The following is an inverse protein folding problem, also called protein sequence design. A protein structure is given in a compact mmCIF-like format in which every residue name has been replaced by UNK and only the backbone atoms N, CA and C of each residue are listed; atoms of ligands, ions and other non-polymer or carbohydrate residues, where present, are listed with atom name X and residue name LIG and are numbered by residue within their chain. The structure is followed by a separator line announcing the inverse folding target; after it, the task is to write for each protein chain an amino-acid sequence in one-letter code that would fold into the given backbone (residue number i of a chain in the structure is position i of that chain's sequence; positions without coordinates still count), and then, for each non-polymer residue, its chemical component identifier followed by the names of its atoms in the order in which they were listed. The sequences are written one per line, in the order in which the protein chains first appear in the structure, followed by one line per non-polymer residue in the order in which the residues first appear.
data_IF_773012688215
#
_entry.id   IF_773012688215
#
_cell.length_a   1.000
_cell.length_b   1.000
_cell.length_c   1.000
_cell.angle_alpha   90.00
_cell.angle_beta   90.00
_cell.angle_gamma   90.00
#
_symmetry.space_group_name_H-M   'P 1'
#
loop_
_entity.id
_entity.type
_entity.pdbx_description
1 polymer ?
#
# COMPACT_ATOMS: atom_id res chain seq x y z
N UNK A 1 9.25 -9.14 5.12
CA UNK A 1 8.19 -10.66 4.40
C UNK A 1 6.92 -10.06 4.99
N UNK A 2 6.47 -9.76 3.97
CA UNK A 2 4.54 -9.28 4.34
C UNK A 2 4.08 -9.68 4.64
N UNK A 3 4.20 -11.03 5.96
CA UNK A 3 3.63 -11.55 6.26
C UNK A 3 2.40 -11.12 7.78
N UNK A 4 2.53 -10.21 7.75
CA UNK A 4 1.83 -9.07 8.70
C UNK A 4 1.05 -8.60 7.65
N UNK A 5 0.61 -8.92 6.02
CA UNK A 5 -0.21 -8.55 5.34
C UNK A 5 -1.54 -8.38 5.89
N UNK A 6 -2.23 -9.24 6.57
CA UNK A 6 -3.26 -9.46 7.55
C UNK A 6 -3.68 -8.30 8.85
N UNK A 7 -2.71 -8.37 8.99
CA UNK A 7 -2.22 -7.42 10.32
C UNK A 7 -2.75 -5.58 9.62
N UNK A 8 -1.69 -5.39 8.71
CA UNK A 8 -2.01 -4.10 7.96
C UNK A 8 -3.24 -3.56 7.58
N UNK A 9 -3.63 -4.83 6.57
CA UNK A 9 -5.13 -4.94 6.41
C UNK A 9 -6.08 -4.34 7.78
N UNK A 10 -6.16 -5.23 8.39
CA UNK A 10 -6.95 -4.75 9.85
C UNK A 10 -6.78 -3.39 10.20
N UNK A 11 -5.38 -2.70 10.15
CA UNK A 11 -4.57 -1.87 10.63
C UNK A 11 -5.59 -0.78 9.15
N UNK A 12 -5.23 -0.50 8.21
CA UNK A 12 -5.59 0.15 7.48
C UNK A 12 -7.49 -0.13 7.69
N UNK A 13 -8.04 -1.16 7.17
CA UNK A 13 -9.66 -0.90 7.72
C UNK A 13 -10.07 -0.39 8.60
N UNK A 14 -9.61 -0.64 9.94
CA UNK A 14 -9.86 0.07 11.31
C UNK A 14 -9.64 1.73 11.11
N UNK A 15 -8.77 2.48 10.43
CA UNK A 15 -8.24 3.30 10.64
C UNK A 15 -9.72 3.98 9.71
N UNK A 16 -10.09 5.65 10.35
CA UNK A 16 -10.85 6.21 9.82
C UNK A 16 -10.56 7.44 9.23
N UNK A 17 -9.24 7.77 8.88
CA UNK A 17 -8.47 8.95 8.38
C UNK A 17 -9.15 8.94 7.11
N UNK A 18 -9.49 10.28 6.52
CA UNK A 18 -9.28 10.43 4.81
C UNK A 18 -7.76 9.92 4.35
N UNK A 19 -6.81 10.39 5.01
CA UNK A 19 -5.27 9.80 4.23
C UNK A 19 -5.04 9.24 5.34
N UNK A 20 -4.49 7.42 5.10
CA UNK A 20 -3.79 6.59 5.22
C UNK A 20 -2.18 7.01 5.30
N UNK A 21 -1.44 6.94 5.75
CA UNK A 21 -0.04 6.55 6.13
C UNK A 21 0.33 5.63 6.47
N UNK A 22 1.11 5.03 5.48
CA UNK A 22 2.10 3.46 5.98
C UNK A 22 3.64 4.24 5.72
N UNK A 23 4.53 4.07 7.00
CA UNK A 23 5.77 3.88 6.98
C UNK A 23 6.49 2.82 6.43
N UNK A 24 6.67 2.72 5.44
CA UNK A 24 7.47 1.49 4.76
C UNK A 24 9.06 1.50 4.48
N UNK A 25 9.87 2.39 5.69
CA UNK A 25 11.01 2.28 5.18
C UNK A 25 12.19 1.11 6.09
N UNK A 26 11.28 0.47 6.40
CA UNK A 26 11.83 -0.73 7.24
C UNK A 26 11.23 -1.80 6.02
N UNK A 27 10.38 -1.98 5.31
CA UNK A 27 10.21 -2.50 4.15
C UNK A 27 11.33 -3.40 3.29
N UNK A 28 12.05 -4.22 3.09
CA UNK A 28 13.16 -4.58 2.84
C UNK A 28 12.66 -5.58 1.09
N UNK A 29 11.14 -6.22 1.04
CA UNK A 29 10.58 -6.49 0.21
C UNK A 29 8.91 -6.89 0.50
N UNK A 30 8.45 -6.84 -0.64
CA UNK A 30 6.78 -7.21 -0.43
C UNK A 30 6.92 -8.11 -1.53
N UNK A 31 5.87 -9.59 -1.02
CA UNK A 31 4.91 -10.48 -1.87
C UNK A 31 4.22 -10.20 -2.53
N UNK A 32 3.92 -11.02 -3.69
CA UNK A 32 2.71 -11.24 -4.41
C UNK A 32 1.54 -10.39 -4.23
N UNK A 33 1.01 -11.01 -2.94
CA UNK A 33 0.59 -11.28 -1.95
C UNK A 33 -0.31 -9.97 -1.22
N UNK A 34 0.89 -9.20 -0.93
CA UNK A 34 1.13 -8.11 -0.14
C UNK A 34 1.06 -6.42 -0.89
N UNK A 35 1.64 -7.00 -2.41
CA UNK A 35 1.23 -6.00 -3.48
C UNK A 35 -0.35 -5.73 -3.41
N UNK A 36 -1.12 -7.05 -3.85
CA UNK A 36 -2.19 -7.32 -4.43
C UNK A 36 -3.30 -6.67 -3.10
N UNK A 37 -3.12 -7.04 -2.29
CA UNK A 37 -4.13 -6.61 -0.72
C UNK A 37 -3.65 -4.65 -0.92
N UNK A 38 -2.83 -4.41 -1.18
CA UNK A 38 -2.38 -2.71 -1.11
C UNK A 38 -3.22 -2.08 -2.10
N UNK A 39 -2.85 -3.02 -3.18
CA UNK A 39 -4.19 -2.31 -4.37
C UNK A 39 -5.64 -2.56 -4.03
N UNK A 40 -6.23 -3.79 -3.69
CA UNK A 40 -7.20 -3.75 -3.49
C UNK A 40 -7.63 -3.22 -2.36
N UNK A 41 -6.95 -2.69 -0.82
CA UNK A 41 -7.30 -1.41 -0.08
C UNK A 41 -7.75 -0.12 -0.25
N UNK A 42 -6.31 0.16 -1.14
CA UNK A 42 -6.25 1.41 -2.18
C UNK A 42 -7.44 1.71 -2.60
N UNK A 43 -7.87 0.85 -3.85
CA UNK A 43 -9.39 0.56 -4.23
C UNK A 43 -9.90 1.21 -3.28
N UNK A 44 -10.28 0.21 -2.07
CA UNK A 44 -11.14 0.43 -1.55
C UNK A 44 -11.37 1.61 -0.51
N UNK A 45 -10.14 2.48 -0.21
CA UNK A 45 -10.24 3.76 0.40
C UNK A 45 -10.36 4.68 -0.46
N UNK A 46 -9.92 4.98 -2.17
CA UNK A 46 -10.24 5.73 -3.06
C UNK A 46 -11.58 5.76 -3.22
N UNK A 47 -12.41 4.28 -3.53
CA UNK A 47 -14.14 4.48 -3.75
C UNK A 47 -14.30 5.20 -2.49
N UNK A 48 -14.11 5.15 -1.04
CA UNK A 48 -14.44 6.07 -0.07
C UNK A 48 -14.51 7.93 -0.25
N UNK A 49 -13.54 7.94 -1.32
CA UNK A 49 -13.04 9.76 -1.63
C UNK A 49 -11.65 9.20 -0.31
N UNK A 50 -11.06 8.11 0.18
CA UNK A 50 -9.56 8.23 0.86
C UNK A 50 -8.80 7.91 0.30
N UNK A 51 -7.28 8.03 0.69
CA UNK A 51 -5.89 8.02 0.55
C UNK A 51 -5.36 6.88 1.05
N UNK A 52 -4.37 6.11 0.16
CA UNK A 52 -3.64 5.04 0.89
C UNK A 52 -1.87 6.13 0.16
N UNK A 53 -0.72 6.42 1.08
CA UNK A 53 0.11 6.40 1.22
C UNK A 53 0.97 5.96 1.97
N UNK A 54 2.42 5.44 0.91
CA UNK A 54 3.20 4.44 1.37
C UNK A 54 4.49 5.87 1.45
N UNK A 55 4.93 6.09 2.76
CA UNK A 55 6.01 7.00 3.22
C UNK A 55 7.44 6.30 2.62
N UNK A 56 8.28 6.98 2.85
CA UNK A 56 9.90 6.22 2.28
C UNK A 56 9.90 4.92 2.33
N UNK A 57 9.00 4.16 1.16
CA UNK A 57 9.35 3.38 0.44
C UNK A 57 10.10 2.93 -0.30
N UNK A 58 11.25 1.92 -0.29
CA UNK A 58 12.05 1.96 -1.30
C UNK A 58 11.95 1.30 -2.34
N UNK A 59 12.95 1.95 -2.84
CA UNK A 59 12.34 2.03 -4.74
C UNK A 59 12.09 0.49 -5.11
N UNK A 60 13.09 -0.25 -4.81
CA UNK A 60 12.64 -2.18 -4.77
C UNK A 60 11.05 -2.67 -5.29
N UNK A 61 10.59 -2.09 -3.47
CA UNK A 61 9.03 -2.27 -3.21
C UNK A 61 8.41 -1.33 -4.07
N UNK A 62 8.74 -0.27 -4.05
CA UNK A 62 7.95 0.49 -5.31
C UNK A 62 7.79 0.18 -6.54
N UNK A 63 8.49 -0.75 -7.40
CA UNK A 63 8.62 -1.14 -8.59
C UNK A 63 8.09 -2.53 -8.44
N UNK A 64 8.16 -3.43 -7.23
CA UNK A 64 7.23 -4.80 -7.34
C UNK A 64 5.40 -4.36 -6.71
N UNK A 65 5.17 -2.82 -6.24
CA UNK A 65 3.96 -2.48 -6.21
C UNK A 65 3.58 -2.13 -7.40
N UNK A 66 4.32 -1.77 -8.89
CA UNK A 66 4.06 -1.04 -9.77
C UNK A 66 4.09 -1.99 -10.93
N UNK A 67 4.55 -3.46 -10.59
CA UNK A 67 4.79 -4.48 -11.89
C UNK A 67 3.02 -5.43 -11.50
N UNK A 68 2.39 -5.41 -10.53
CA UNK A 68 0.91 -5.69 -10.75
C UNK A 68 0.06 -5.29 -11.69
N UNK A 69 -0.59 -3.90 -11.61
CA UNK A 69 -0.91 -3.10 -12.33
C UNK A 69 -0.59 -2.02 -13.29
N UNK A 70 0.70 -1.64 -13.12
CA UNK A 70 1.40 -0.83 -13.81
C UNK A 70 1.12 0.65 -13.03
N UNK A 71 2.30 0.94 -13.46
CA UNK A 71 2.08 2.68 -12.78
C UNK A 71 1.25 3.81 -12.70
N UNK A 72 0.63 3.59 -13.70
CA UNK A 72 -0.44 4.13 -14.55
C UNK A 72 -1.68 3.82 -13.99
N UNK A 73 -2.68 2.56 -13.05
CA UNK A 73 -3.24 2.55 -12.78
C UNK A 73 -2.70 2.12 -10.97
N UNK A 74 -1.90 2.35 -10.55
CA UNK A 74 -1.72 1.95 -8.59
C UNK A 74 -2.28 3.39 -8.35
N UNK A 75 -3.35 2.69 -7.15
CA UNK A 75 -4.04 3.61 -6.72
C UNK A 75 -3.69 4.06 -5.17
N UNK A 76 -2.09 3.69 -4.63
CA UNK A 76 -1.28 4.18 -3.85
C UNK A 76 -0.39 4.77 -4.19
N UNK A 77 -0.75 5.90 -3.45
CA UNK A 77 0.66 7.21 -3.24
C UNK A 77 1.51 6.68 -3.24
N UNK A 78 2.95 7.83 -2.84
CA UNK A 78 4.07 7.16 -2.35
C UNK A 78 4.87 8.43 -1.97
N UNK A 79 5.49 8.35 -1.24
CA UNK A 79 6.06 9.81 -0.26
C UNK A 79 7.69 9.40 -0.14
N UNK A 80 8.19 10.28 0.39
CA UNK A 80 9.91 10.18 0.73
C UNK A 80 9.72 10.30 2.23
#
# INVERSE_FOLDING_TARGET
FFGACHYLQQIIQRSNGERVIIDAHHVNFIDYAGVEMLHQEARRLLAQNRSLTLRRARPQVIEEIHKLEGRERCPVHFED
#
